data_IF_809956257564
#
_entry.id   IF_809956257564
#
_cell.length_a   1.000
_cell.length_b   1.000
_cell.length_c   1.000
_cell.angle_alpha   90.00
_cell.angle_beta   90.00
_cell.angle_gamma   90.00
#
_symmetry.space_group_name_H-M   'P 1'
#
loop_
_entity.id
_entity.type
_entity.pdbx_description
1 polymer ?
#
# COMPACT_ATOMS: atom_id res chain seq x y z
N UNK A 1 -20.58 -2.13 -23.53
CA UNK A 1 -20.92 -1.67 -24.72
C UNK A 1 -20.59 -0.21 -25.25
N UNK A 2 -20.16 0.32 -25.98
CA UNK A 2 -19.80 1.81 -26.07
C UNK A 2 -18.71 2.79 -25.27
N UNK A 3 -17.48 3.19 -25.90
CA UNK A 3 -17.09 3.30 -27.47
C UNK A 3 -15.51 3.91 -27.00
N UNK A 4 -14.82 3.57 -27.60
CA UNK A 4 -13.45 4.29 -27.75
C UNK A 4 -13.29 4.64 -29.11
N UNK A 5 -13.08 6.04 -28.77
CA UNK A 5 -12.69 7.02 -30.03
C UNK A 5 -11.13 7.62 -29.19
N UNK A 6 -9.98 7.25 -29.92
CA UNK A 6 -8.78 8.31 -29.86
C UNK A 6 -9.05 9.54 -30.70
N UNK A 7 -8.29 10.71 -30.30
CA UNK A 7 -7.67 11.59 -31.12
C UNK A 7 -5.75 12.11 -30.71
N UNK A 8 -5.35 11.11 -31.65
CA UNK A 8 -4.01 12.22 -31.84
C UNK A 8 -4.23 13.77 -32.25
N UNK A 9 -3.51 14.47 -31.63
CA UNK A 9 -2.72 15.87 -32.37
C UNK A 9 -2.46 16.85 -31.23
N UNK A 10 -1.02 17.08 -31.04
CA UNK A 10 -0.77 18.54 -31.04
C UNK A 10 0.64 18.50 -30.68
N UNK A 11 0.99 18.60 -32.46
CA UNK A 11 2.63 18.84 -32.28
C UNK A 11 2.29 20.29 -33.41
N UNK A 12 2.68 21.51 -33.39
CA UNK A 12 2.79 22.61 -34.04
C UNK A 12 2.61 23.61 -33.22
N UNK A 13 3.77 24.56 -33.00
CA UNK A 13 4.10 26.03 -32.60
C UNK A 13 4.64 26.36 -31.34
N UNK A 14 5.85 26.28 -31.15
CA UNK A 14 6.76 27.25 -30.93
C UNK A 14 8.04 27.83 -31.75
N UNK A 15 8.49 28.56 -32.57
CA UNK A 15 9.66 28.35 -33.05
C UNK A 15 9.83 30.20 -33.16
N UNK A 16 10.84 30.93 -32.56
CA UNK A 16 11.40 31.99 -32.89
C UNK A 16 11.58 32.76 -31.36
N UNK A 17 13.08 32.57 -31.02
CA UNK A 17 13.11 33.66 -29.99
C UNK A 17 14.24 33.46 -29.57
N UNK A 18 15.38 34.10 -29.72
CA UNK A 18 16.72 34.74 -29.23
C UNK A 18 17.95 33.22 -28.57
N UNK A 19 18.52 32.75 -29.93
CA UNK A 19 19.74 32.51 -29.69
C UNK A 19 20.79 33.59 -29.42
N UNK A 20 20.26 33.95 -28.22
CA UNK A 20 21.40 35.11 -27.49
C UNK A 20 22.85 34.31 -27.32
N UNK A 21 23.56 34.55 -28.06
CA UNK A 21 25.21 34.71 -27.63
C UNK A 21 25.63 34.90 -26.19
N UNK A 22 25.73 34.00 -25.83
CA UNK A 22 26.71 33.76 -24.31
C UNK A 22 28.09 33.46 -24.80
N UNK A 23 29.03 34.44 -25.20
CA UNK A 23 30.31 33.34 -25.46
C UNK A 23 30.93 32.64 -24.22
N UNK A 24 30.42 31.54 -23.73
CA UNK A 24 31.78 31.17 -22.72
C UNK A 24 33.09 30.58 -23.24
N UNK A 25 33.96 31.80 -22.50
CA UNK A 25 35.30 31.48 -22.97
C UNK A 25 36.02 30.19 -22.35
N UNK A 26 35.69 28.87 -23.83
CA UNK A 26 36.28 27.54 -23.70
C UNK A 26 38.26 28.32 -23.85
N UNK A 27 39.01 28.27 -22.97
CA UNK A 27 40.62 28.41 -23.39
C UNK A 27 40.79 27.13 -24.36
N UNK A 28 40.75 27.78 -25.57
CA UNK A 28 41.29 27.03 -26.88
C UNK A 28 42.68 26.64 -26.20
N UNK A 29 43.65 25.06 -26.62
CA UNK A 29 44.91 25.00 -26.77
C UNK A 29 44.67 25.50 -27.79
N UNK A 30 46.19 26.55 -28.26
CA UNK A 30 46.72 27.62 -29.38
C UNK A 30 47.19 26.51 -30.37
N UNK A 31 45.99 26.18 -31.20
CA UNK A 31 46.34 25.02 -32.32
C UNK A 31 45.83 25.85 -33.52
N UNK A 32 46.58 26.84 -34.27
CA UNK A 32 46.71 27.08 -35.45
C UNK A 32 45.21 27.11 -36.03
N UNK A 33 44.19 27.56 -35.98
CA UNK A 33 42.94 28.32 -37.18
C UNK A 33 43.59 27.70 -38.32
N UNK A 34 43.22 26.32 -38.86
CA UNK A 34 42.84 25.93 -40.34
C UNK A 34 41.82 26.90 -41.01
N UNK A 35 42.03 28.40 -41.35
CA UNK A 35 41.37 28.95 -42.02
C UNK A 35 41.33 27.86 -43.02
N UNK A 36 40.17 26.69 -43.20
CA UNK A 36 39.81 25.90 -44.87
C UNK A 36 39.78 27.08 -45.70
N UNK A 37 41.05 27.94 -45.57
CA UNK A 37 40.83 28.54 -47.39
C UNK A 37 40.89 27.30 -47.95
N UNK A 38 39.09 27.44 -48.88
CA UNK A 38 38.68 26.82 -49.90
C UNK A 38 40.12 27.61 -51.01
N UNK A 39 40.78 26.66 -51.93
CA UNK A 39 41.80 27.28 -52.30
C UNK A 39 41.37 28.35 -53.30
N UNK A 40 41.79 29.64 -52.92
CA UNK A 40 41.34 30.97 -53.90
C UNK A 40 42.35 30.69 -55.12
N UNK A 41 42.34 29.35 -56.40
CA UNK A 41 42.53 29.29 -57.25
C UNK A 41 41.96 30.51 -58.23
N UNK A 42 42.91 31.82 -57.79
CA UNK A 42 42.53 32.42 -58.94
C UNK A 42 42.08 32.23 -60.62
N UNK A 43 40.77 32.30 -60.53
CA UNK A 43 40.00 32.10 -62.25
C UNK A 43 40.45 32.45 -62.74
N UNK A 44 41.27 32.13 -64.04
CA UNK A 44 41.80 33.01 -65.00
C UNK A 44 40.54 33.48 -65.96
N UNK A 45 40.00 35.24 -65.58
CA UNK A 45 39.32 35.64 -66.15
C UNK A 45 39.39 35.51 -67.87
N UNK A 46 38.75 34.31 -68.21
CA UNK A 46 39.10 34.40 -69.71
C UNK A 46 38.02 35.62 -70.30
N UNK A 47 38.46 36.50 -71.40
CA UNK A 47 37.76 37.60 -71.72
C UNK A 47 36.92 37.10 -73.05
N UNK A 48 36.24 36.55 -72.87
CA UNK A 48 34.99 36.31 -73.63
C UNK A 48 34.26 37.58 -74.20
N UNK A 49 34.97 38.22 -75.33
CA UNK A 49 34.08 38.94 -75.82
C UNK A 49 33.70 38.41 -77.56
N UNK A 50 33.02 37.64 -77.46
CA UNK A 50 31.45 37.39 -78.64
C UNK A 50 30.43 37.28 -77.92
N UNK A 51 29.32 37.39 -78.32
CA UNK A 51 27.69 37.41 -78.04
C UNK A 51 27.39 35.99 -78.26
N UNK A 52 27.69 35.11 -77.47
CA UNK A 52 27.41 33.59 -77.51
C UNK A 52 25.73 33.42 -77.35
N UNK A 53 25.22 33.05 -78.10
CA UNK A 53 23.66 32.47 -77.73
C UNK A 53 23.34 31.11 -77.32
N UNK A 54 24.60 30.48 -76.64
CA UNK A 54 24.74 29.38 -75.86
C UNK A 54 24.97 29.68 -74.27
N UNK A 55 24.45 28.84 -73.27
CA UNK A 55 24.55 29.16 -72.03
C UNK A 55 25.58 28.70 -71.55
N UNK A 56 26.75 29.56 -70.66
CA UNK A 56 28.03 28.78 -70.32
C UNK A 56 27.68 28.67 -68.61
N UNK A 57 28.16 27.74 -67.86
CA UNK A 57 27.87 27.47 -66.65
C UNK A 57 29.65 26.51 -66.15
N UNK A 58 30.20 27.09 -65.03
CA UNK A 58 31.21 26.42 -64.84
C UNK A 58 31.40 26.34 -63.07
N UNK A 59 31.58 25.70 -62.51
CA UNK A 59 31.52 25.24 -60.85
C UNK A 59 33.08 25.36 -60.84
N UNK A 60 33.58 26.28 -59.54
CA UNK A 60 34.78 26.31 -58.92
C UNK A 60 35.70 25.12 -58.85
N UNK A 61 34.81 23.80 -58.26
CA UNK A 61 34.75 22.56 -57.74
C UNK A 61 33.61 21.72 -58.29
N UNK A 62 33.78 20.39 -58.43
CA UNK A 62 33.22 19.15 -58.57
C UNK A 62 32.44 18.81 -57.66
N UNK A 63 32.91 18.81 -56.04
CA UNK A 63 32.65 18.40 -54.81
C UNK A 63 33.27 19.32 -53.54
N UNK A 64 32.25 19.72 -52.65
CA UNK A 64 33.03 20.48 -51.30
C UNK A 64 32.52 19.92 -50.06
N UNK A 65 33.25 20.26 -49.12
CA UNK A 65 32.77 20.05 -47.85
C UNK A 65 32.38 20.96 -46.90
N UNK A 66 31.69 21.01 -46.22
CA UNK A 66 31.01 21.95 -44.77
C UNK A 66 31.72 22.01 -44.07
N UNK A 67 31.69 23.67 -43.05
CA UNK A 67 32.31 23.53 -42.12
C UNK A 67 31.66 22.74 -40.94
N UNK A 68 32.05 22.99 -39.49
CA UNK A 68 31.49 22.59 -38.93
C UNK A 68 30.61 22.75 -37.90
N UNK A 69 29.34 23.52 -39.06
CA UNK A 69 28.01 24.35 -38.94
C UNK A 69 27.27 23.40 -39.78
N UNK A 70 28.15 22.68 -40.60
CA UNK A 70 26.93 22.27 -42.10
C UNK A 70 26.55 23.57 -42.86
N UNK A 71 28.02 24.16 -43.35
CA UNK A 71 27.87 25.10 -44.31
C UNK A 71 29.02 25.21 -45.05
N UNK A 72 28.59 25.50 -46.19
CA UNK A 72 29.34 25.09 -47.84
C UNK A 72 29.00 26.69 -48.63
N UNK A 73 29.96 26.86 -49.10
CA UNK A 73 29.79 28.00 -50.30
C UNK A 73 30.31 27.79 -51.48
N UNK A 74 29.75 27.59 -52.53
CA UNK A 74 30.08 27.45 -54.03
C UNK A 74 29.85 28.62 -54.83
N UNK A 75 30.99 28.14 -55.48
CA UNK A 75 31.05 29.91 -56.04
C UNK A 75 31.25 28.81 -57.83
N UNK A 76 31.08 29.66 -58.63
CA UNK A 76 30.64 29.36 -60.20
C UNK A 76 30.40 30.54 -61.09
N UNK A 77 31.04 30.37 -62.27
CA UNK A 77 30.77 31.37 -63.04
C UNK A 77 29.83 31.13 -64.95
N UNK A 78 29.47 31.64 -65.30
CA UNK A 78 28.29 31.88 -66.62
C UNK A 78 28.79 33.07 -67.12
N UNK A 79 28.28 33.31 -68.24
CA UNK A 79 28.22 34.57 -69.24
C UNK A 79 27.49 35.50 -68.47
N UNK A 80 27.57 36.72 -69.10
CA UNK A 80 26.52 37.77 -68.87
C UNK A 80 24.98 37.36 -69.20
N UNK A 81 24.62 36.84 -70.26
CA UNK A 81 23.65 36.56 -70.43
C UNK A 81 22.80 35.53 -70.08
N UNK A 82 23.59 34.59 -69.51
CA UNK A 82 22.92 33.94 -68.79
C UNK A 82 21.88 33.93 -67.22
N UNK A 83 20.32 33.07 -67.29
CA UNK A 83 20.04 32.91 -65.64
C UNK A 83 20.35 31.89 -65.29
N UNK A 84 20.69 31.95 -64.21
CA UNK A 84 21.26 31.04 -63.15
C UNK A 84 20.13 30.44 -62.33
N UNK A 85 19.40 29.31 -62.11
CA UNK A 85 18.67 28.47 -61.29
C UNK A 85 19.58 27.90 -60.72
N UNK A 86 19.24 27.38 -59.30
CA UNK A 86 19.53 26.17 -58.35
C UNK A 86 18.51 25.37 -57.67
N UNK A 87 18.06 24.32 -57.95
CA UNK A 87 17.28 23.54 -57.59
C UNK A 87 15.76 24.22 -58.46
N UNK A 88 15.83 24.82 -59.17
CA UNK A 88 14.35 25.32 -59.73
C UNK A 88 14.61 27.07 -59.38
N UNK A 89 15.26 27.46 -58.31
CA UNK A 89 15.21 28.76 -58.06
C UNK A 89 16.33 29.53 -58.22
N UNK A 90 15.66 31.20 -58.79
CA UNK A 90 16.80 31.89 -59.70
C UNK A 90 17.98 32.38 -58.03
N UNK A 91 18.80 31.91 -58.87
CA UNK A 91 19.80 33.09 -57.87
C UNK A 91 21.07 34.19 -58.70
N UNK A 92 21.04 35.51 -57.96
CA UNK A 92 21.97 36.34 -58.46
C UNK A 92 23.38 36.39 -58.97
N UNK A 93 23.53 37.03 -60.10
CA UNK A 93 24.96 36.73 -60.70
C UNK A 93 25.44 37.86 -60.49
N UNK A 94 26.91 38.20 -60.72
CA UNK A 94 27.80 39.86 -60.84
C UNK A 94 28.75 39.52 -61.80
N UNK A 95 28.48 40.24 -62.99
CA UNK A 95 29.82 40.10 -63.96
C UNK A 95 30.05 38.77 -64.10
N UNK A 96 28.84 37.79 -64.34
CA UNK A 96 29.02 36.52 -64.73
C UNK A 96 29.31 35.77 -63.70
N UNK A 97 29.59 35.90 -62.71
CA UNK A 97 30.08 35.45 -61.14
C UNK A 97 28.88 34.98 -60.73
N UNK A 98 28.93 33.85 -59.48
CA UNK A 98 27.54 33.77 -58.49
C UNK A 98 28.24 33.16 -57.51
N UNK A 99 27.42 33.03 -55.88
CA UNK A 99 27.77 32.44 -55.19
C UNK A 99 26.21 31.94 -54.34
N UNK A 100 26.53 30.59 -53.80
CA UNK A 100 25.38 29.91 -53.19
C UNK A 100 25.82 28.97 -51.81
N UNK A 101 25.15 29.77 -51.21
CA UNK A 101 25.09 29.31 -50.09
C UNK A 101 24.14 27.62 -49.58
N UNK A 102 24.95 26.92 -49.02
CA UNK A 102 24.02 25.88 -48.54
C UNK A 102 24.51 25.33 -47.33
N UNK A 103 23.42 24.92 -46.02
CA UNK A 103 23.35 24.33 -45.10
C UNK A 103 23.46 22.64 -45.07
N UNK A 104 23.85 21.94 -44.70
CA UNK A 104 23.16 20.66 -44.76
C UNK A 104 22.57 20.50 -42.82
N UNK A 105 21.83 19.62 -43.01
CA UNK A 105 21.27 19.39 -41.82
C UNK A 105 21.08 17.73 -41.40
N UNK A 106 22.09 16.89 -41.87
CA UNK A 106 22.34 15.50 -41.57
C UNK A 106 23.52 15.47 -41.89
N UNK A 107 24.11 14.19 -41.44
CA UNK A 107 25.35 13.56 -42.54
C UNK A 107 25.53 13.36 -43.98
N UNK A 108 24.52 13.05 -44.54
CA UNK A 108 23.54 12.60 -45.69
C UNK A 108 24.93 13.90 -46.86
N UNK A 109 25.46 13.44 -48.21
CA UNK A 109 25.72 14.64 -48.72
C UNK A 109 24.39 14.64 -49.73
N UNK A 110 24.80 16.36 -50.14
CA UNK A 110 23.37 17.06 -50.86
C UNK A 110 24.11 17.42 -52.05
N UNK A 111 23.34 16.92 -53.40
CA UNK A 111 23.36 16.75 -54.58
C UNK A 111 22.65 18.27 -55.27
N UNK A 112 23.60 19.09 -55.72
CA UNK A 112 22.95 20.81 -55.66
C UNK A 112 22.94 20.47 -57.62
N UNK A 113 22.01 20.72 -58.53
CA UNK A 113 22.25 21.16 -59.50
C UNK A 113 21.91 22.62 -60.06
N UNK A 114 23.05 23.08 -60.87
CA UNK A 114 22.82 24.61 -61.14
C UNK A 114 22.42 24.24 -63.08
N UNK A 115 21.60 25.26 -63.28
CA UNK A 115 21.01 25.32 -64.41
C UNK A 115 21.45 27.04 -64.86
N UNK A 116 22.51 26.92 -66.10
CA UNK A 116 22.42 28.41 -67.24
C UNK A 116 21.04 28.20 -68.22
N UNK A 117 20.70 29.02 -68.53
CA UNK A 117 19.32 29.28 -69.63
C UNK A 117 20.04 30.81 -70.05
N UNK A 118 19.73 30.32 -71.71
CA UNK A 118 19.84 31.43 -72.47
C UNK A 118 18.35 31.03 -73.42
N UNK A 119 17.06 31.94 -73.15
CA UNK A 119 16.45 31.52 -74.40
C UNK A 119 15.43 30.10 -74.20
N UNK A 120 15.72 29.28 -75.23
CA UNK A 120 15.47 27.47 -74.91
C UNK A 120 16.66 26.92 -74.78
N UNK A 121 17.65 27.59 -74.61
CA UNK A 121 18.90 26.68 -74.18
C UNK A 121 19.40 26.54 -72.60
N UNK A 122 19.48 25.24 -72.23
CA UNK A 122 19.96 25.10 -70.65
C UNK A 122 21.45 24.49 -70.81
N UNK A 123 22.16 25.03 -70.09
CA UNK A 123 23.22 24.25 -69.79
C UNK A 123 23.18 23.87 -67.54
N UNK A 124 23.41 22.59 -67.71
CA UNK A 124 23.41 22.08 -66.33
C UNK A 124 25.07 21.01 -65.78
N UNK A 125 25.25 21.75 -64.63
CA UNK A 125 26.25 21.52 -63.34
C UNK A 125 26.17 21.19 -62.30
N UNK A 126 26.57 19.86 -61.99
CA UNK A 126 26.34 19.18 -60.60
C UNK A 126 27.28 19.54 -59.67
N UNK A 127 26.78 19.73 -58.72
CA UNK A 127 28.03 19.45 -57.22
C UNK A 127 27.59 18.74 -56.11
N UNK A 128 28.52 18.23 -55.27
CA UNK A 128 28.07 17.29 -54.25
C UNK A 128 28.62 17.96 -53.31
N UNK A 129 27.76 18.40 -52.21
CA UNK A 129 28.41 19.05 -51.09
C UNK A 129 28.08 17.84 -50.04
N UNK A 130 29.33 17.77 -49.34
CA UNK A 130 29.59 16.83 -48.08
C UNK A 130 29.65 17.15 -47.11
N UNK A 131 29.22 16.54 -45.81
CA UNK A 131 29.08 16.98 -44.91
C UNK A 131 31.41 17.08 -43.98
N UNK A 132 31.15 17.79 -43.49
CA UNK A 132 32.60 17.03 -43.14
C UNK A 132 32.70 16.46 -41.75
N UNK A 133 34.38 16.04 -41.94
CA UNK A 133 34.32 15.01 -40.06
C UNK A 133 33.79 15.69 -39.04
N UNK A 134 33.98 17.07 -39.13
CA UNK A 134 33.82 18.27 -37.80
C UNK A 134 32.09 18.30 -37.63
N UNK A 135 31.53 19.20 -38.73
CA UNK A 135 30.11 18.73 -38.87
C UNK A 135 29.66 17.60 -38.08
N UNK A 136 29.91 16.16 -38.88
CA UNK A 136 29.44 14.82 -38.34
C UNK A 136 29.62 14.70 -36.49
N UNK A 137 30.65 15.29 -36.34
CA UNK A 137 31.36 14.94 -34.84
C UNK A 137 29.72 16.08 -34.04
N UNK A 138 29.91 17.42 -34.48
CA UNK A 138 28.95 18.19 -33.81
C UNK A 138 27.82 17.46 -33.97
N UNK A 139 26.94 17.14 -34.94
CA UNK A 139 26.10 16.06 -34.82
C UNK A 139 25.63 15.36 -33.86
N UNK A 140 26.56 14.63 -33.81
CA UNK A 140 26.99 13.39 -32.81
C UNK A 140 26.53 14.00 -31.40
N UNK A 141 27.35 14.95 -30.90
CA UNK A 141 27.42 15.45 -29.26
C UNK A 141 26.20 15.84 -29.36
N UNK A 142 25.07 16.78 -30.18
CA UNK A 142 24.21 17.43 -30.20
C UNK A 142 23.05 16.36 -29.74
N UNK A 143 23.08 14.97 -30.98
CA UNK A 143 22.22 14.04 -30.56
C UNK A 143 22.27 12.80 -29.41
N UNK A 144 23.91 12.69 -28.93
CA UNK A 144 24.06 12.38 -27.11
C UNK A 144 23.81 13.44 -26.02
N UNK A 145 23.57 14.67 -26.28
CA UNK A 145 22.84 15.58 -25.33
C UNK A 145 21.36 15.78 -25.60
N UNK A 146 21.00 15.87 -26.47
CA UNK A 146 19.57 15.27 -26.17
C UNK A 146 19.03 14.26 -26.00
N UNK A 147 19.52 12.91 -25.88
CA UNK A 147 19.44 11.48 -25.04
C UNK A 147 19.84 11.52 -24.02
N UNK A 148 21.03 12.28 -23.51
CA UNK A 148 20.94 12.52 -21.86
C UNK A 148 20.06 13.76 -21.39
N UNK A 149 19.53 14.37 -22.06
CA UNK A 149 18.29 15.62 -21.66
C UNK A 149 16.90 13.97 -21.19
N UNK A 150 17.02 13.27 -22.42
CA UNK A 150 15.72 12.90 -22.53
C UNK A 150 15.70 11.29 -20.90
N UNK A 151 17.09 11.01 -20.72
CA UNK A 151 17.18 9.96 -19.52
C UNK A 151 17.07 11.00 -18.42
N UNK A 152 17.22 12.18 -18.42
CA UNK A 152 17.25 13.13 -17.11
C UNK A 152 15.21 13.32 -16.51
N UNK A 153 14.48 13.49 -17.94
CA UNK A 153 13.28 13.68 -17.87
C UNK A 153 12.41 12.25 -17.60
N UNK A 154 13.11 11.67 -18.19
CA UNK A 154 12.46 10.42 -18.06
C UNK A 154 12.63 9.54 -16.30
N UNK A 155 13.49 9.90 -15.58
CA UNK A 155 14.25 9.59 -13.98
C UNK A 155 13.18 10.30 -13.13
N UNK A 156 13.51 12.01 -13.66
CA UNK A 156 12.40 12.94 -12.71
C UNK A 156 10.86 12.73 -12.93
N UNK A 157 10.20 12.09 -14.42
CA UNK A 157 9.06 11.80 -14.38
C UNK A 157 8.98 11.05 -13.45
N UNK A 158 9.38 9.61 -13.35
CA UNK A 158 9.61 8.64 -12.70
C UNK A 158 9.53 8.68 -10.84
N UNK A 159 10.29 9.85 -10.34
CA UNK A 159 10.54 10.13 -9.25
C UNK A 159 9.43 11.13 -8.72
N UNK A 160 8.49 11.80 -9.95
CA UNK A 160 7.49 12.42 -9.53
C UNK A 160 6.34 11.53 -9.29
N UNK A 161 6.06 10.60 -10.14
CA UNK A 161 5.07 9.63 -10.07
C UNK A 161 5.28 8.75 -8.67
N UNK A 162 6.64 8.40 -8.20
CA UNK A 162 6.98 7.54 -7.36
C UNK A 162 7.95 8.43 -6.36
N UNK A 163 7.77 9.38 -5.48
CA UNK A 163 8.85 10.06 -4.88
C UNK A 163 9.36 9.03 -3.64
N UNK A 164 10.46 8.23 -4.36
CA UNK A 164 11.64 7.11 -3.30
C UNK A 164 12.66 7.92 -3.01
N UNK A 165 13.19 8.10 -1.77
CA UNK A 165 15.19 8.18 -2.24
C UNK A 165 15.76 7.97 -3.19
N UNK A 166 15.61 6.41 -3.77
CA UNK A 166 16.23 5.75 -4.64
C UNK A 166 15.70 6.97 -6.27
N UNK A 167 14.65 7.01 -6.46
CA UNK A 167 14.03 7.65 -7.62
C UNK A 167 14.56 9.14 -7.45
N UNK A 168 14.13 10.20 -6.51
CA UNK A 168 14.89 11.47 -6.24
C UNK A 168 16.64 11.07 -6.49
N UNK A 169 17.36 10.15 -5.76
CA UNK A 169 18.64 10.46 -6.16
C UNK A 169 19.33 9.69 -7.87
N UNK A 170 18.47 9.03 -8.38
CA UNK A 170 18.95 8.77 -9.42
C UNK A 170 18.24 10.23 -10.64
N UNK A 171 17.45 10.98 -10.32
CA UNK A 171 16.83 11.91 -10.82
C UNK A 171 18.01 12.86 -10.82
N UNK A 172 18.87 13.26 -9.43
CA UNK A 172 19.30 14.40 -8.99
C UNK A 172 20.92 13.84 -10.21
N UNK A 173 20.86 12.27 -9.84
CA UNK A 173 22.12 12.56 -10.85
C UNK A 173 22.45 12.43 -12.14
N UNK A 174 21.55 12.03 -12.61
CA UNK A 174 20.85 12.48 -13.94
C UNK A 174 21.25 13.80 -14.39
N UNK A 175 20.35 14.75 -13.71
CA UNK A 175 20.27 16.31 -13.95
C UNK A 175 21.16 17.11 -13.68
N UNK A 176 21.89 16.46 -12.72
CA UNK A 176 24.03 17.34 -12.50
C UNK A 176 24.25 16.88 -13.66
N UNK A 177 24.58 15.60 -14.07
CA UNK A 177 25.43 15.16 -15.10
C UNK A 177 24.93 16.04 -16.78
N UNK A 178 23.70 16.76 -16.69
CA UNK A 178 23.64 17.89 -18.04
C UNK A 178 24.60 18.49 -17.77
N UNK A 179 24.67 19.06 -19.53
CA UNK A 179 26.01 19.74 -19.81
C UNK A 179 25.54 21.58 -19.48
N UNK A 180 23.93 21.28 -19.50
CA UNK A 180 23.38 22.65 -19.71
C UNK A 180 22.42 22.85 -18.66
N UNK A 181 22.30 23.67 -17.54
CA UNK A 181 21.32 23.90 -16.49
C UNK A 181 19.86 23.99 -17.07
N UNK A 182 19.13 23.00 -15.91
CA UNK A 182 17.59 22.95 -16.86
C UNK A 182 16.89 23.47 -15.08
N UNK A 183 16.69 24.53 -15.26
CA UNK A 183 15.96 25.07 -14.41
C UNK A 183 14.68 24.60 -14.23
N UNK A 184 14.04 24.20 -14.81
CA UNK A 184 12.48 23.61 -14.85
C UNK A 184 12.58 21.98 -13.77
N UNK A 185 13.85 21.63 -14.98
CA UNK A 185 14.02 20.10 -13.70
C UNK A 185 14.40 21.30 -12.33
N UNK A 186 15.22 21.32 -12.29
CA UNK A 186 15.44 21.70 -10.70
C UNK A 186 14.75 21.90 -9.57
N UNK A 187 13.93 22.88 -10.13
CA UNK A 187 12.45 23.00 -9.30
C UNK A 187 11.46 21.70 -9.09
N UNK A 188 11.55 20.98 -10.35
CA UNK A 188 10.83 19.65 -10.15
C UNK A 188 11.11 18.70 -9.24
N UNK A 189 12.69 18.49 -9.29
CA UNK A 189 13.43 17.89 -8.29
C UNK A 189 13.32 17.94 -6.91
N UNK A 190 13.14 19.12 -6.28
CA UNK A 190 12.67 20.04 -4.96
C UNK A 190 11.43 19.79 -5.02
N UNK A 191 10.35 20.06 -5.37
CA UNK A 191 9.33 19.26 -5.21
C UNK A 191 9.25 17.68 -4.80
N UNK A 192 9.84 16.62 -5.82
CA UNK A 192 10.02 15.30 -5.36
C UNK A 192 10.60 15.05 -4.50
N UNK A 193 11.69 16.01 -3.77
CA UNK A 193 12.90 15.65 -2.25
C UNK A 193 11.61 16.13 -0.91
N UNK A 194 10.86 17.51 -1.27
CA UNK A 194 10.05 17.20 -0.20
C UNK A 194 9.10 16.21 -0.03
N UNK A 195 8.31 15.50 -0.79
CA UNK A 195 7.00 14.40 -0.97
C UNK A 195 7.92 13.17 -0.46
N UNK A 196 9.51 13.06 -0.91
CA UNK A 196 9.69 11.45 -0.25
C UNK A 196 9.31 11.27 1.32
N UNK A 197 9.52 12.17 1.94
CA UNK A 197 8.81 11.71 3.52
C UNK A 197 8.35 11.37 3.52
N UNK A 198 7.19 11.72 2.93
CA UNK A 198 5.13 11.60 2.89
C UNK A 198 5.55 10.35 2.35
N UNK A 199 5.91 9.86 1.39
CA UNK A 199 5.71 8.76 1.14
C UNK A 199 6.18 7.36 1.77
N UNK A 200 7.33 7.74 2.33
CA UNK A 200 7.93 6.97 3.24
C UNK A 200 7.22 6.36 4.76
N UNK A 201 6.69 7.29 4.67
CA UNK A 201 5.50 7.57 6.32
C UNK A 201 4.54 6.59 5.79
N UNK A 202 3.78 7.15 4.45
CA UNK A 202 2.56 6.19 3.61
C UNK A 202 2.97 4.49 3.63
N UNK A 203 4.14 4.40 3.51
CA UNK A 203 4.84 2.74 3.20
C UNK A 203 5.33 2.23 4.26
N UNK A 204 5.70 2.98 5.57
CA UNK A 204 5.66 2.85 6.80
C UNK A 204 4.67 2.11 7.59
N UNK A 205 3.25 3.16 7.50
CA UNK A 205 2.16 3.14 8.15
C UNK A 205 1.13 1.49 6.97
N UNK A 206 1.34 1.58 5.85
CA UNK A 206 1.03 0.30 5.52
C UNK A 206 1.51 -0.94 5.50
N UNK A 207 2.87 -0.97 6.39
CA UNK A 207 3.66 -2.06 6.61
C UNK A 207 3.24 -2.76 8.19
N UNK A 208 3.13 -1.08 9.32
CA UNK A 208 3.29 -1.36 10.72
C UNK A 208 1.44 -1.64 10.56
N UNK A 209 0.42 -1.04 10.21
CA UNK A 209 -0.91 -1.29 9.99
C UNK A 209 -1.24 -0.71 11.47
N UNK A 210 -0.58 0.14 11.84
CA UNK A 210 -0.82 1.06 13.59
C UNK A 210 -1.21 2.22 13.63
N UNK A 211 -2.40 2.47 14.44
CA UNK A 211 -2.95 3.95 14.69
C UNK A 211 -2.07 4.95 14.55
N UNK A 212 -0.54 4.73 15.59
CA UNK A 212 0.30 5.81 15.44
C UNK A 212 1.34 6.07 13.74
N UNK A 213 1.26 5.05 13.31
CA UNK A 213 1.66 5.40 12.15
C UNK A 213 0.72 5.54 10.74
N UNK A 214 -0.35 5.11 11.01
CA UNK A 214 -1.19 6.21 10.27
C UNK A 214 -1.42 7.67 10.83
N UNK A 215 -1.79 7.95 11.41
CA UNK A 215 -2.01 9.57 12.12
C UNK A 215 -0.75 10.21 11.40
N UNK A 216 0.52 9.97 11.66
CA UNK A 216 1.70 9.98 11.63
C UNK A 216 1.64 10.58 10.18
N UNK A 217 1.25 8.90 9.49
CA UNK A 217 1.31 9.53 7.95
C UNK A 217 0.66 10.65 7.45
N UNK A 218 -1.16 10.32 7.79
CA UNK A 218 -2.32 11.23 7.33
C UNK A 218 -1.36 12.93 7.88
N UNK A 219 -1.02 13.33 8.49
CA UNK A 219 -0.81 14.58 9.01
C UNK A 219 0.54 14.63 8.18
N UNK A 220 1.55 14.15 7.51
CA UNK A 220 2.16 14.61 6.23
C UNK A 220 1.50 14.77 4.87
N UNK A 221 0.82 13.77 4.75
CA UNK A 221 0.05 13.67 3.49
C UNK A 221 -0.93 14.90 3.35
N UNK A 222 -1.26 15.66 4.08
CA UNK A 222 -2.10 16.73 4.12
C UNK A 222 -1.27 17.64 3.39
N UNK A 223 -0.04 17.85 3.40
CA UNK A 223 1.19 18.56 2.98
C UNK A 223 1.59 18.05 1.59
N UNK A 224 0.95 16.84 1.32
CA UNK A 224 1.70 16.50 -0.13
C UNK A 224 1.28 17.43 -1.48
N UNK A 225 1.84 17.65 -1.94
CA UNK A 225 2.12 18.47 -3.52
C UNK A 225 2.05 17.61 -4.53
N UNK A 226 2.21 16.77 -4.46
CA UNK A 226 2.32 14.95 -5.40
C UNK A 226 1.10 14.12 -5.06
N UNK A 227 0.25 13.70 -6.04
CA UNK A 227 -0.04 12.45 -6.29
C UNK A 227 -1.58 12.39 -4.76
N UNK A 228 -1.72 13.66 -4.41
CA UNK A 228 -2.07 13.68 -3.01
C UNK A 228 -4.00 12.55 -2.85
N UNK A 229 -4.65 12.55 -3.41
CA UNK A 229 -5.68 11.95 -3.79
C UNK A 229 -5.54 10.33 -3.36
N UNK A 230 -4.22 9.62 -4.24
CA UNK A 230 -3.61 8.07 -4.17
C UNK A 230 -3.15 7.93 -3.02
N UNK A 231 -2.13 8.40 -2.59
CA UNK A 231 -2.22 8.62 -0.98
C UNK A 231 -3.00 8.44 -0.14
N UNK A 232 -4.22 9.45 -0.17
CA UNK A 232 -5.75 9.07 0.94
C UNK A 232 -5.74 8.11 0.25
N UNK A 233 -6.33 7.58 -0.96
CA UNK A 233 -6.99 6.56 -0.70
C UNK A 233 -5.59 5.41 -0.33
N UNK A 234 -4.81 5.28 -0.52
CA UNK A 234 -3.86 4.09 0.27
C UNK A 234 -4.11 4.07 1.75
N UNK A 235 -4.29 5.30 2.49
CA UNK A 235 -4.18 5.23 3.90
C UNK A 235 -5.81 4.93 4.21
N UNK A 236 -6.83 5.50 3.87
CA UNK A 236 -8.01 4.79 3.83
C UNK A 236 -8.04 3.54 3.80
N UNK A 237 -7.36 2.78 3.20
CA UNK A 237 -6.96 1.50 2.95
C UNK A 237 -6.40 0.26 4.09
N UNK A 238 -5.58 1.64 4.74
CA UNK A 238 -4.97 0.97 6.13
C UNK A 238 -5.32 0.75 7.02
N UNK A 239 -6.27 2.27 7.18
CA UNK A 239 -7.77 2.28 8.53
C UNK A 239 -8.62 1.41 8.33
N UNK A 240 -9.17 1.14 7.26
CA UNK A 240 -10.11 -0.46 7.04
C UNK A 240 -9.22 -1.57 7.81
N UNK A 241 -8.07 -1.88 7.17
CA UNK A 241 -7.55 -3.00 7.65
C UNK A 241 -7.21 -2.88 9.39
N UNK A 242 -6.66 -1.36 9.87
CA UNK A 242 -6.28 -1.84 10.97
C UNK A 242 -7.95 -1.63 12.23
N UNK A 243 -8.73 -0.84 11.69
CA UNK A 243 -10.44 -0.97 12.07
C UNK A 243 -10.75 -2.81 12.35
N UNK A 244 -10.46 -3.33 10.96
CA UNK A 244 -10.78 -5.01 10.86
C UNK A 244 -9.90 -5.58 11.61
N UNK A 245 -8.47 -5.58 12.07
CA UNK A 245 -7.71 -6.34 12.91
C UNK A 245 -8.26 -5.89 14.42
N UNK A 246 -8.76 -4.48 15.09
CA UNK A 246 -8.85 -4.11 15.74
C UNK A 246 -10.46 -5.27 16.49
N UNK A 247 -11.12 -4.98 15.21
CA UNK A 247 -12.61 -6.09 15.77
C UNK A 247 -12.52 -6.90 15.95
N UNK A 248 -11.52 -7.89 15.29
CA UNK A 248 -11.40 -9.45 15.14
C UNK A 248 -10.35 -9.53 16.64
N UNK A 249 -9.55 -8.58 16.91
CA UNK A 249 -8.98 -8.95 18.79
C UNK A 249 -9.94 -9.28 19.47
N UNK A 250 -10.79 -7.96 19.50
CA UNK A 250 -11.72 -7.73 20.57
C UNK A 250 -12.83 -8.83 20.35
N UNK A 251 -13.45 -9.30 19.29
CA UNK A 251 -14.04 -10.78 19.09
C UNK A 251 -13.44 -11.92 19.64
N UNK A 252 -12.19 -12.07 19.66
CA UNK A 252 -11.38 -13.07 19.88
C UNK A 252 -11.28 -12.99 21.60
N UNK A 253 -11.21 -11.69 22.06
CA UNK A 253 -11.08 -11.44 23.66
C UNK A 253 -12.27 -12.24 24.70
N UNK A 254 -13.29 -11.52 23.63
CA UNK A 254 -14.73 -11.49 23.84
C UNK A 254 -15.15 -13.18 23.99
N UNK A 255 -14.80 -13.98 22.74
CA UNK A 255 -15.09 -15.43 22.59
C UNK A 255 -14.45 -16.32 23.89
N UNK A 256 -12.75 -15.89 23.86
CA UNK A 256 -11.96 -16.24 25.28
C UNK A 256 -12.50 -16.17 26.47
N UNK A 257 -12.90 -14.93 26.92
CA UNK A 257 -13.66 -14.57 27.87
C UNK A 257 -14.92 -15.78 28.11
N UNK A 258 -15.73 -16.02 27.26
CA UNK A 258 -16.97 -16.59 26.90
C UNK A 258 -16.54 -17.98 27.82
N UNK A 259 -15.71 -18.50 27.34
CA UNK A 259 -15.19 -19.83 27.21
C UNK A 259 -14.40 -20.08 28.17
N UNK A 260 -13.51 -19.67 29.55
CA UNK A 260 -13.14 -19.23 30.23
C UNK A 260 -14.34 -19.25 31.31
N UNK A 261 -15.56 -18.25 31.03
CA UNK A 261 -16.63 -18.45 31.92
C UNK A 261 -17.03 -20.03 31.89
N UNK A 262 -17.79 -20.21 30.90
CA UNK A 262 -18.06 -21.59 30.68
C UNK A 262 -17.07 -22.95 30.66
N UNK A 263 -15.95 -22.76 31.16
CA UNK A 263 -15.09 -23.95 32.21
C UNK A 263 -15.37 -23.78 33.41
N UNK A 264 -15.30 -22.25 34.05
CA UNK A 264 -15.31 -22.14 35.52
C UNK A 264 -16.95 -22.29 35.87
N UNK A 265 -17.83 -22.39 35.35
CA UNK A 265 -18.98 -22.50 35.57
C UNK A 265 -19.94 -23.13 34.65
N UNK A 266 -19.60 -24.76 34.69
CA UNK A 266 -20.22 -25.31 33.54
C UNK A 266 -21.87 -25.27 33.69
N UNK A 267 -22.66 -24.62 32.49
CA UNK A 267 -23.95 -24.52 32.26
C UNK A 267 -24.41 -24.53 31.55
N UNK A 268 -25.20 -24.62 30.54
CA UNK A 268 -25.76 -24.67 29.18
C UNK A 268 -25.86 -23.71 28.96
N UNK A 269 -26.13 -22.63 29.45
CA UNK A 269 -25.85 -21.10 29.53
C UNK A 269 -24.31 -20.62 28.79
N UNK A 270 -24.06 -20.96 29.38
CA UNK A 270 -22.66 -19.95 29.37
C UNK A 270 -21.81 -20.88 27.90
N UNK A 271 -22.20 -22.71 27.81
CA UNK A 271 -21.65 -23.34 26.87
C UNK A 271 -22.21 -22.38 25.86
N UNK A 272 -23.75 -22.34 25.33
CA UNK A 272 -24.77 -21.34 24.22
C UNK A 272 -23.85 -20.31 24.19
N UNK A 273 -22.98 -19.50 25.07
CA UNK A 273 -22.91 -17.97 25.15
C UNK A 273 -21.74 -18.07 24.48
N UNK A 274 -20.38 -19.48 24.85
CA UNK A 274 -19.49 -19.39 24.00
C UNK A 274 -19.26 -19.72 23.03
N UNK A 275 -20.15 -21.04 22.57
CA UNK A 275 -20.22 -21.34 21.17
C UNK A 275 -20.91 -20.51 20.29
N UNK A 276 -21.84 -19.10 20.92
CA UNK A 276 -22.28 -18.04 19.99
C UNK A 276 -21.22 -17.09 19.47
N UNK A 277 -19.92 -16.97 20.44
CA UNK A 277 -19.21 -15.89 20.87
C UNK A 277 -18.31 -16.52 19.52
N UNK A 278 -17.83 -18.03 19.85
CA UNK A 278 -16.82 -18.16 18.78
C UNK A 278 -17.06 -18.45 17.22
N UNK A 279 -18.55 -18.63 17.02
CA UNK A 279 -19.02 -18.51 15.57
C UNK A 279 -18.96 -17.21 15.19
N UNK A 280 -18.85 -16.19 15.77
CA UNK A 280 -18.79 -15.00 15.62
C UNK A 280 -17.60 -14.51 15.13
N UNK A 281 -16.73 -15.24 15.01
CA UNK A 281 -15.32 -15.22 14.95
C UNK A 281 -14.92 -15.39 13.00
N UNK A 282 -14.03 -14.59 12.62
CA UNK A 282 -14.55 -14.60 11.28
C UNK A 282 -13.47 -15.64 10.39
N UNK A 283 -12.56 -16.36 11.51
CA UNK A 283 -11.76 -17.36 10.46
C UNK A 283 -11.58 -18.32 11.83
N UNK A 284 -12.69 -18.54 12.33
CA UNK A 284 -13.55 -19.43 13.46
C UNK A 284 -12.17 -19.43 14.95
N UNK A 285 -11.72 -20.44 15.56
CA UNK A 285 -10.64 -20.90 16.04
C UNK A 285 -10.59 -22.07 17.09
N UNK A 286 -9.88 -22.68 16.49
CA UNK A 286 -9.85 -24.42 16.76
C UNK A 286 -9.52 -24.53 18.46
N UNK A 287 -8.81 -24.12 18.73
CA UNK A 287 -8.32 -23.96 20.23
C UNK A 287 -9.32 -23.41 21.39
N UNK A 288 -10.39 -22.29 20.86
CA UNK A 288 -11.86 -22.07 21.69
C UNK A 288 -12.50 -23.24 21.37
N UNK A 289 -12.79 -23.83 20.04
CA UNK A 289 -13.94 -24.72 19.89
C UNK A 289 -13.19 -25.68 20.65
N UNK A 290 -12.36 -26.56 21.04
CA UNK A 290 -11.93 -27.56 21.77
C UNK A 290 -12.00 -27.57 22.69
N UNK A 291 -11.57 -26.31 23.37
CA UNK A 291 -12.52 -25.83 24.66
C UNK A 291 -13.88 -25.93 25.36
N UNK A 292 -14.38 -25.19 24.42
CA UNK A 292 -15.60 -25.71 24.38
C UNK A 292 -16.74 -26.75 24.76
N UNK A 293 -15.97 -27.81 23.05
CA UNK A 293 -15.99 -29.02 23.77
C UNK A 293 -15.74 -30.37 24.73
N UNK A 294 -14.79 -29.92 25.53
CA UNK A 294 -14.89 -30.26 26.73
C UNK A 294 -15.60 -30.17 27.65
N UNK A 295 -15.70 -28.36 27.87
CA UNK A 295 -16.93 -27.78 28.75
C UNK A 295 -18.60 -29.20 28.26
N UNK A 296 -18.75 -29.13 27.03
CA UNK A 296 -19.73 -29.80 26.71
C UNK A 296 -19.95 -31.34 27.73
N UNK A 297 -18.70 -31.94 26.97
CA UNK A 297 -18.75 -33.34 27.89
C UNK A 297 -18.88 -33.41 29.20
N UNK A 298 -18.18 -32.27 30.05
CA UNK A 298 -18.10 -32.23 31.32
C UNK A 298 -19.59 -32.03 31.69
N UNK A 299 -20.60 -31.29 31.10
CA UNK A 299 -21.70 -30.97 31.36
C UNK A 299 -22.90 -32.46 31.09
N UNK A 300 -22.40 -32.58 30.14
CA UNK A 300 -23.02 -34.18 29.39
C UNK A 300 -22.99 -35.76 30.92
N UNK A 301 -21.67 -35.13 31.73
CA UNK A 301 -21.42 -36.33 32.63
C UNK A 301 -21.96 -35.75 34.05
N UNK A 302 -21.71 -34.28 34.22
CA UNK A 302 -22.75 -34.21 35.48
C UNK A 302 -24.12 -34.11 35.57
N UNK A 303 -25.22 -34.31 34.58
CA UNK A 303 -26.55 -34.43 34.28
C UNK A 303 -26.41 -35.89 34.07
N UNK A 304 -26.09 -36.51 33.83
CA UNK A 304 -26.37 -38.15 34.31
C UNK A 304 -25.46 -38.65 35.49
N UNK A 305 -24.91 -37.85 36.45
CA UNK A 305 -24.31 -37.89 37.39
C UNK A 305 -25.62 -37.42 38.48
N UNK A 306 -26.30 -36.40 37.93
CA UNK A 306 -27.18 -35.44 38.80
C UNK A 306 -28.50 -36.35 38.82
N UNK A 307 -28.91 -37.30 37.49
CA UNK A 307 -29.97 -37.87 37.46
C UNK A 307 -29.86 -39.32 38.25
N UNK A 308 -28.45 -40.10 38.30
CA UNK A 308 -28.10 -41.27 38.66
C UNK A 308 -27.75 -40.64 40.66
N UNK A 309 -27.97 -40.01 40.53
CA UNK A 309 -28.67 -38.94 42.41
C UNK A 309 -29.64 -39.23 42.70
N UNK A 310 -30.69 -38.30 41.26
CA UNK A 310 -31.78 -38.16 41.76
C UNK A 310 -32.85 -39.62 41.62
N UNK A 311 -32.40 -40.93 40.56
CA UNK A 311 -33.02 -42.13 41.29
C UNK A 311 -32.50 -42.64 42.26
N UNK A 312 -31.57 -42.47 42.85
CA UNK A 312 -30.66 -43.22 44.15
C UNK A 312 -31.92 -42.27 45.07
N UNK A 313 -32.23 -41.31 45.02
CA UNK A 313 -33.09 -40.51 46.22
C UNK A 313 -34.31 -40.77 46.15
N UNK A 314 -34.79 -41.30 45.10
CA UNK A 314 -36.50 -41.60 44.58
C UNK A 314 -36.25 -42.61 45.11
N UNK A 315 -35.32 -44.02 45.10
CA UNK A 315 -35.38 -44.67 45.58
C UNK A 315 -35.34 -45.34 46.99
N UNK A 316 -34.77 -44.84 47.42
CA UNK A 316 -34.37 -44.27 49.23
C UNK A 316 -35.94 -43.97 49.75
N UNK A 317 -36.46 -42.46 48.79
CA UNK A 317 -38.05 -42.59 49.39
C UNK A 317 -39.12 -43.06 49.38
N UNK A 318 -39.46 -44.48 48.13
CA UNK A 318 -39.96 -44.88 47.88
C UNK A 318 -39.63 -46.19 48.91
N UNK A 319 -38.97 -46.76 49.08
CA UNK A 319 -38.73 -47.46 50.44
C UNK A 319 -38.88 -47.33 51.87
N UNK A 320 -38.61 -46.22 52.05
CA UNK A 320 -39.04 -45.18 53.32
C UNK A 320 -40.98 -45.27 53.61
N UNK A 321 -41.41 -44.71 52.44
CA UNK A 321 -42.94 -44.85 51.95
C UNK A 321 -43.72 -46.10 52.17
N UNK A 322 -42.74 -47.54 51.54
CA UNK A 322 -42.98 -48.68 51.73
C UNK A 322 -42.52 -49.24 53.30
N UNK A 323 -41.97 -48.95 54.08
CA UNK A 323 -41.94 -48.63 55.30
C UNK A 323 -42.96 -48.39 56.76
N UNK A 324 -43.20 -47.22 56.01
CA UNK A 324 -44.95 -46.52 56.61
C UNK A 324 -45.61 -47.33 56.16
N UNK A 325 -46.29 -47.70 55.03
CA UNK A 325 -47.23 -48.18 54.69
C UNK A 325 -47.79 -49.54 55.22
N UNK A 326 -46.64 -50.20 55.54
CA UNK A 326 -46.50 -51.82 56.35
C UNK A 326 -46.43 -51.27 57.96
N UNK A 327 -48.12 -50.68 58.72
CA UNK A 327 -48.56 -50.76 59.91
C UNK A 327 -50.03 -51.53 59.71
N UNK A 328 -49.84 -52.77 60.23
CA UNK A 328 -51.33 -53.46 60.08
C UNK A 328 -51.59 -52.72 62.10
N UNK A 329 -52.56 -52.29 61.94
CA UNK A 329 -53.26 -52.34 63.39
C UNK A 329 -53.28 -53.75 63.87
N UNK A 330 -52.28 -54.16 64.73
CA UNK A 330 -52.96 -54.77 66.46
C UNK A 330 -52.23 -55.72 67.00
N UNK A 331 -51.71 -54.76 67.85
CA UNK A 331 -51.76 -55.51 69.64
C UNK A 331 -50.65 -56.32 70.27
N UNK A 332 -49.36 -55.74 70.69
CA UNK A 332 -48.43 -55.83 72.03
C UNK A 332 -47.97 -57.72 72.13
N UNK A 333 -46.81 -57.42 72.62
CA UNK A 333 -46.35 -57.11 73.74
C UNK A 333 -44.51 -56.43 74.25
N UNK A 334 -44.69 -55.35 75.15
CA UNK A 334 -43.24 -55.46 75.73
C UNK A 334 -41.78 -55.33 74.99
N UNK A 335 -41.72 -53.80 75.03
CA UNK A 335 -40.04 -53.18 75.37
C UNK A 335 -40.41 -52.04 76.54
N UNK A 336 -39.80 -52.60 77.71
CA UNK A 336 -40.21 -51.59 79.03
C UNK A 336 -39.09 -50.95 78.41
N UNK A 337 -39.07 -49.38 78.36
CA UNK A 337 -38.43 -48.20 78.56
C UNK A 337 -38.24 -48.26 80.04
N UNK A 338 -37.46 -48.63 80.80
CA UNK A 338 -37.56 -48.88 82.61
C UNK A 338 -38.28 -47.34 82.79
N UNK A 339 -39.45 -46.86 82.91
CA UNK A 339 -39.61 -45.92 83.58
C UNK A 339 -40.28 -46.63 84.98
N UNK A 340 -39.11 -46.14 85.67
CA UNK A 340 -39.67 -46.16 87.07
C UNK A 340 -41.12 -45.90 87.52
N UNK A 341 -41.82 -46.92 87.46
CA UNK A 341 -43.55 -46.77 88.37
C UNK A 341 -43.25 -46.48 89.32
N UNK A 342 -43.66 -45.82 90.02
CA UNK A 342 -43.71 -45.53 91.51
C UNK A 342 -45.02 -45.98 92.12
N UNK A 343 -45.84 -45.70 93.20
CA UNK A 343 -46.68 -46.02 93.99
C UNK A 343 -46.72 -44.75 94.35
N UNK A 344 -48.38 -43.80 94.21
CA UNK A 344 -48.98 -43.17 94.90
C UNK A 344 -50.43 -43.22 95.59
N UNK A 345 -50.62 -42.26 96.51
CA UNK A 345 -52.03 -42.50 97.77
C UNK A 345 -52.80 -41.92 96.99
N UNK A 346 -54.67 -42.27 96.96
CA UNK A 346 -54.96 -41.02 96.11
C UNK A 346 -54.86 -39.56 97.23
N UNK A 347 -54.86 -39.89 98.39
CA UNK A 347 -54.73 -38.54 99.45
C UNK A 347 -53.61 -38.14 100.30
N UNK A 348 -52.68 -39.27 99.64
CA UNK A 348 -51.29 -38.87 100.92
C UNK A 348 -50.60 -37.86 99.69
N UNK A 349 -49.36 -37.70 100.66
CA UNK A 349 -48.71 -36.09 100.04
C UNK A 349 -47.21 -37.03 99.51
N UNK A 350 -47.28 -38.19 99.50
CA UNK A 350 -45.78 -38.98 99.32
C UNK A 350 -45.98 -40.02 98.10
N UNK A 351 -44.71 -39.87 97.36
CA UNK A 351 -44.62 -41.25 96.73
C UNK A 351 -43.68 -42.52 97.23
N UNK A 352 -43.96 -44.13 96.57
CA UNK A 352 -43.27 -44.79 97.14
C UNK A 352 -42.59 -45.79 96.13
N UNK A 353 -41.60 -46.73 96.08
CA UNK A 353 -41.23 -47.58 95.19
C UNK A 353 -41.96 -49.01 95.81
N UNK A 354 -42.27 -49.28 96.57
CA UNK A 354 -43.40 -50.53 97.05
C UNK A 354 -44.45 -49.93 97.88
N UNK A 355 -45.49 -51.09 98.10
CA UNK A 355 -46.24 -50.54 99.54
C UNK A 355 -45.90 -50.58 100.30
N UNK A 356 -46.04 -49.47 101.11
CA UNK A 356 -45.69 -48.98 102.30
C UNK A 356 -46.34 -48.65 103.45
N UNK A 357 -47.39 -49.70 104.23
CA UNK A 357 -48.10 -49.11 105.09
C UNK A 357 -49.64 -50.09 104.66
N UNK A 358 -50.72 -49.57 105.26
CA UNK A 358 -51.85 -50.28 104.75
C UNK A 358 -52.63 -49.69 104.29
N UNK A 359 -52.16 -48.61 103.12
CA UNK A 359 -52.78 -47.98 102.13
C UNK A 359 -53.20 -48.26 101.26
N UNK A 360 -54.49 -47.55 100.23
CA UNK A 360 -54.32 -48.45 98.58
C UNK A 360 -53.60 -47.40 98.03
N UNK A 361 -53.30 -48.41 97.05
CA UNK A 361 -51.97 -47.16 95.69
C UNK A 361 -52.26 -47.54 94.52
N UNK A 362 -51.97 -46.62 93.63
CA UNK A 362 -52.20 -46.37 92.19
C UNK A 362 -50.83 -46.00 91.56
N UNK A 363 -50.62 -46.73 90.47
CA UNK A 363 -49.40 -46.22 89.95
C UNK A 363 -49.23 -44.94 89.21
N UNK A 364 -48.41 -44.32 89.12
CA UNK A 364 -47.61 -43.12 88.39
C UNK A 364 -46.32 -43.17 87.82
N UNK A 365 -45.74 -42.23 87.16
CA UNK A 365 -44.92 -41.64 86.87
C UNK A 365 -43.90 -40.98 87.66
N UNK A 366 -42.86 -41.11 87.32
CA UNK A 366 -41.99 -39.72 88.52
C UNK A 366 -41.96 -38.73 88.53
N UNK A 367 -42.69 -38.02 87.29
CA UNK A 367 -42.83 -36.71 86.86
C UNK A 367 -44.15 -36.63 87.14
N UNK A 368 -45.11 -37.22 87.20
CA UNK A 368 -46.15 -37.06 87.37
C UNK A 368 -46.69 -36.67 89.12
N UNK A 369 -45.85 -37.69 89.62
CA UNK A 369 -45.58 -37.25 91.42
C UNK A 369 -45.65 -36.19 91.80
N UNK A 370 -43.90 -36.00 91.19
CA UNK A 370 -43.65 -34.38 91.16
C UNK A 370 -44.36 -33.58 91.00
N UNK A 371 -44.87 -33.45 89.80
CA UNK A 371 -45.97 -32.77 89.10
C UNK A 371 -47.08 -32.16 90.14
N UNK A 372 -47.63 -33.84 90.42
CA UNK A 372 -48.73 -33.60 91.61
C UNK A 372 -48.27 -32.68 93.24
N UNK A 373 -47.27 -32.44 93.67
CA UNK A 373 -46.16 -31.42 94.61
C UNK A 373 -45.86 -33.07 95.69
N UNK A 374 -45.90 -34.59 94.92
CA UNK A 374 -45.72 -35.50 96.04
C UNK A 374 -44.15 -35.41 96.06
N UNK A 375 -44.23 -36.11 97.52
CA UNK A 375 -42.62 -36.11 97.91
C UNK A 375 -41.60 -37.40 98.18
N UNK A 376 -40.97 -38.13 98.36
CA UNK A 376 -40.42 -39.30 98.98
C UNK A 376 -40.87 -39.81 99.89
N UNK A 377 -41.01 -40.69 99.91
CA UNK A 377 -41.75 -41.39 101.34
C UNK A 377 -40.13 -42.45 101.82
N UNK A 378 -40.19 -41.30 103.35
CA UNK A 378 -38.84 -41.65 104.05
C UNK A 378 -38.38 -43.61 104.34
N UNK A 379 -38.98 -43.93 104.73
CA UNK A 379 -39.45 -45.30 104.52
C UNK A 379 -39.28 -46.03 103.22
N UNK A 380 -39.43 -45.55 102.08
CA UNK A 380 -39.12 -45.92 100.77
C UNK A 380 -37.63 -45.86 99.97
N UNK A 381 -37.58 -44.86 100.14
CA UNK A 381 -36.27 -44.23 99.65
C UNK A 381 -35.32 -43.38 100.69
N UNK A 382 -35.52 -43.71 101.91
CA UNK A 382 -34.74 -42.73 103.14
C UNK A 382 -33.84 -44.17 103.69
#
# INVERSE_FOLDING_TARGET
MLAMIGVLSFVGLIVGGVLSVKALIRKQPNKKVFILTGVCFLLTAGAFGLDSSVPEIELAEKSIETNDQGLATIVGSTNDQSEITVDGEKINTKNGEFTYKVTLKDDQPKKLTFVASIGDSDQAETIEVKPSKAFIAFLNEEKQEQETLKKAETALVLAESKPTQKNYDEASTRITSLTQEQTDFTKRLAIVKENVPIYEAVELAETKQTKEQLDSATALVANATLNKDSLVQRLTTVQQKITAKEKAEKQIAAAREAVEKAEQEPTDDHYNQAIARIKELPNGNPDLTNRANNVKQTLTAQKEEDKKVAEAQKATEQQAQAAAAQTPESQVPNTQAVGNTILVTPTGSKYHNRKCGNGTYTEATLEQAQARGLTPCSKCFG
#
